data_IF_508116563673
#
_entry.id   IF_508116563673
#
_cell.length_a   1.000
_cell.length_b   1.000
_cell.length_c   1.000
_cell.angle_alpha   90.00
_cell.angle_beta   90.00
_cell.angle_gamma   90.00
#
_symmetry.space_group_name_H-M   'P 1'
#
loop_
_entity.id
_entity.type
_entity.pdbx_description
1 polymer ?
#
# COMPACT_ATOMS: atom_id res chain seq x y z
N UNK A 1 36.02 -5.00 -17.06
CA UNK A 1 35.64 -3.70 -17.98
C UNK A 1 34.55 -4.20 -18.88
N UNK A 2 33.32 -4.81 -18.92
CA UNK A 2 32.30 -4.87 -19.87
C UNK A 2 31.46 -5.19 -19.42
N UNK A 3 30.66 -4.79 -18.23
CA UNK A 3 29.45 -4.84 -17.17
C UNK A 3 28.43 -4.24 -17.94
N UNK A 4 28.86 -3.21 -18.51
CA UNK A 4 27.78 -2.40 -19.02
C UNK A 4 26.66 -2.65 -20.31
N UNK A 5 27.03 -3.51 -20.72
CA UNK A 5 26.07 -4.18 -21.91
C UNK A 5 25.26 -4.74 -21.80
N UNK A 6 25.40 -5.46 -20.63
CA UNK A 6 24.05 -6.45 -20.70
C UNK A 6 22.49 -6.26 -20.15
N UNK A 7 22.16 -4.90 -19.31
CA UNK A 7 21.54 -4.09 -18.95
C UNK A 7 20.70 -2.82 -20.36
N UNK A 8 20.79 -2.82 -21.31
CA UNK A 8 20.38 -2.68 -22.76
C UNK A 8 18.92 -3.61 -22.75
N UNK A 9 17.76 -2.76 -22.00
CA UNK A 9 16.74 -3.21 -22.42
C UNK A 9 16.49 -2.27 -23.33
N UNK A 10 16.20 -2.56 -24.67
CA UNK A 10 15.33 -2.16 -25.76
C UNK A 10 14.00 -1.23 -25.10
N UNK A 11 13.68 -0.54 -25.45
CA UNK A 11 12.63 0.50 -25.16
C UNK A 11 12.16 0.18 -26.21
N UNK A 12 11.07 -0.23 -26.97
CA UNK A 12 10.83 -0.80 -27.94
C UNK A 12 9.66 0.64 -28.24
N UNK A 13 9.86 1.44 -29.16
CA UNK A 13 9.02 3.17 -29.66
C UNK A 13 7.37 2.79 -28.99
N UNK A 14 7.48 3.44 -28.29
CA UNK A 14 5.56 3.61 -27.85
C UNK A 14 4.67 4.28 -28.86
N UNK A 15 4.18 3.75 -29.87
CA UNK A 15 3.40 3.95 -30.25
C UNK A 15 1.86 4.16 -30.28
N UNK A 16 1.59 3.09 -29.33
CA UNK A 16 0.28 3.02 -28.92
C UNK A 16 0.04 3.93 -27.51
N UNK A 17 0.95 4.62 -27.01
CA UNK A 17 0.79 5.60 -25.77
C UNK A 17 0.05 7.00 -26.41
N UNK A 18 -0.07 7.39 -27.30
CA UNK A 18 -0.90 8.84 -28.03
C UNK A 18 -2.18 8.80 -27.76
N UNK A 19 -2.81 7.84 -28.65
CA UNK A 19 -4.55 7.54 -28.58
C UNK A 19 -5.17 7.33 -27.46
N UNK A 20 -4.46 6.92 -26.17
CA UNK A 20 -4.70 6.95 -25.37
C UNK A 20 -4.84 7.79 -24.02
N UNK A 21 -3.45 8.28 -24.49
CA UNK A 21 -3.84 9.48 -23.49
C UNK A 21 -4.75 10.35 -24.05
N UNK A 22 -5.38 10.74 -25.27
CA UNK A 22 -6.25 11.53 -26.16
C UNK A 22 -7.65 10.92 -25.18
N UNK A 23 -8.19 9.63 -25.63
CA UNK A 23 -8.83 9.10 -24.54
C UNK A 23 -8.74 9.60 -22.58
N UNK A 24 -8.32 9.03 -22.45
CA UNK A 24 -8.07 9.57 -20.96
C UNK A 24 -8.14 10.99 -20.89
N UNK A 25 -7.64 11.95 -21.82
CA UNK A 25 -7.95 13.28 -21.36
C UNK A 25 -8.92 13.49 -22.33
N UNK A 26 -9.58 12.93 -22.99
CA UNK A 26 -11.47 12.97 -23.28
C UNK A 26 -12.53 12.74 -22.51
N UNK A 27 -11.91 11.51 -21.69
CA UNK A 27 -12.88 11.45 -20.13
C UNK A 27 -12.39 12.14 -18.96
N UNK A 28 -11.12 12.94 -19.13
CA UNK A 28 -11.30 13.56 -17.76
C UNK A 28 -12.51 15.00 -18.62
N UNK A 29 -12.65 15.19 -19.44
CA UNK A 29 -13.00 16.48 -20.21
C UNK A 29 -14.45 15.85 -20.00
N UNK A 30 -14.95 15.27 -20.42
CA UNK A 30 -16.06 14.90 -20.36
C UNK A 30 -17.06 14.57 -18.82
N UNK A 31 -16.10 14.75 -18.05
CA UNK A 31 -16.26 14.35 -16.44
C UNK A 31 -16.33 15.83 -16.25
N UNK A 32 -15.25 16.89 -16.58
CA UNK A 32 -15.91 18.19 -16.13
C UNK A 32 -16.72 19.00 -17.04
N UNK A 33 -17.08 18.26 -18.29
CA UNK A 33 -18.34 19.08 -18.71
C UNK A 33 -19.69 18.31 -17.77
N UNK A 34 -19.67 17.01 -17.63
CA UNK A 34 -20.97 16.75 -16.71
C UNK A 34 -21.11 17.32 -15.22
N UNK A 35 -19.69 17.60 -14.63
CA UNK A 35 -19.30 17.86 -13.22
C UNK A 35 -20.13 19.68 -13.23
N UNK A 36 -19.68 20.09 -14.51
CA UNK A 36 -19.81 21.76 -14.61
C UNK A 36 -21.36 22.63 -14.78
N UNK A 37 -22.41 21.36 -15.09
CA UNK A 37 -23.52 21.62 -15.05
C UNK A 37 -24.57 21.60 -14.07
N UNK A 38 -23.78 20.94 -13.22
CA UNK A 38 -24.89 20.30 -11.69
C UNK A 38 -24.62 21.19 -10.78
N UNK A 39 -24.35 22.71 -11.23
CA UNK A 39 -23.58 23.74 -9.88
C UNK A 39 -25.07 24.01 -8.91
N UNK A 40 -26.50 23.49 -9.12
CA UNK A 40 -27.54 24.13 -8.57
C UNK A 40 -28.12 22.54 -7.60
N UNK A 41 -27.55 22.43 -6.72
CA UNK A 41 -28.53 22.03 -5.29
C UNK A 41 -28.25 21.96 -4.33
N UNK A 42 -28.55 22.55 -2.95
CA UNK A 42 -29.02 22.55 -1.84
C UNK A 42 -28.16 22.45 -0.59
N UNK A 43 -28.02 23.33 0.08
CA UNK A 43 -27.19 22.80 1.39
C UNK A 43 -27.46 22.04 2.24
N UNK A 44 -27.19 21.22 2.58
CA UNK A 44 -27.10 19.76 3.81
C UNK A 44 -26.30 18.78 3.86
N UNK A 45 -25.30 18.35 3.49
CA UNK A 45 -24.52 17.02 3.69
C UNK A 45 -23.04 17.29 3.95
N UNK A 46 -22.62 17.93 4.70
CA UNK A 46 -21.47 18.29 5.03
C UNK A 46 -20.55 17.85 6.14
N UNK A 47 -21.16 15.89 6.39
CA UNK A 47 -20.28 15.36 7.24
C UNK A 47 -19.76 14.04 7.05
N UNK A 48 -19.85 13.41 5.68
CA UNK A 48 -19.20 12.16 5.57
C UNK A 48 -17.86 12.35 4.88
N UNK A 49 -16.95 12.17 5.80
CA UNK A 49 -15.48 12.05 5.39
C UNK A 49 -14.73 12.34 6.26
N UNK A 50 -15.37 11.73 8.10
CA UNK A 50 -13.96 11.33 9.13
C UNK A 50 -14.37 10.88 9.47
N UNK A 51 -14.47 9.18 10.14
CA UNK A 51 -14.91 7.99 10.96
C UNK A 51 -14.32 8.50 12.13
N UNK A 52 -14.04 9.59 12.56
CA UNK A 52 -13.86 10.10 13.66
C UNK A 52 -14.57 10.83 14.80
N UNK A 53 -15.55 9.69 15.36
CA UNK A 53 -15.75 10.47 16.83
C UNK A 53 -17.21 11.43 17.14
N UNK A 54 -18.56 10.91 17.06
CA UNK A 54 -19.25 11.68 17.27
C UNK A 54 -19.46 12.19 18.56
N UNK A 55 -19.12 13.63 18.47
CA UNK A 55 -19.20 13.98 20.22
C UNK A 55 -19.70 15.43 19.52
N UNK A 56 -21.04 16.35 19.92
CA UNK A 56 -21.50 17.02 19.59
C UNK A 56 -20.94 18.22 20.71
N UNK A 57 -19.53 18.94 20.15
CA UNK A 57 -19.20 20.24 19.96
C UNK A 57 -18.99 20.59 18.72
N UNK A 58 -19.16 22.00 18.46
CA UNK A 58 -19.11 22.59 16.99
C UNK A 58 -17.97 23.30 17.42
N UNK A 59 -17.01 21.94 16.50
CA UNK A 59 -16.02 22.70 16.52
C UNK A 59 -14.96 23.26 15.70
N UNK A 60 -14.24 24.46 15.74
CA UNK A 60 -14.18 26.04 14.63
C UNK A 60 -13.48 24.57 13.47
N UNK A 61 -14.46 24.64 12.15
CA UNK A 61 -14.39 24.30 10.78
C UNK A 61 -12.47 24.38 10.60
N UNK A 62 -12.03 23.68 11.09
CA UNK A 62 -10.12 23.44 10.53
C UNK A 62 -10.13 23.79 8.90
N UNK A 63 -9.87 24.45 8.64
CA UNK A 63 -9.51 25.09 7.51
C UNK A 63 -8.14 23.73 6.48
N UNK A 64 -8.72 22.75 5.99
CA UNK A 64 -7.14 21.65 5.74
C UNK A 64 -6.69 22.77 5.09
N UNK A 65 -5.16 22.32 5.72
CA UNK A 65 -4.19 22.95 4.57
C UNK A 65 -4.00 23.00 3.27
N UNK A 66 -3.57 24.22 2.68
CA UNK A 66 -3.83 24.44 1.17
C UNK A 66 -2.49 23.67 0.14
N UNK A 67 -1.38 23.41 1.44
CA UNK A 67 -0.24 22.63 1.57
C UNK A 67 0.16 21.93 2.47
N UNK A 68 0.19 20.55 2.14
CA UNK A 68 0.71 19.54 2.91
C UNK A 68 2.22 18.72 2.57
N UNK A 69 3.19 18.13 3.32
CA UNK A 69 4.17 17.18 3.38
C UNK A 69 4.61 16.84 4.35
N UNK A 70 5.33 15.61 3.75
CA UNK A 70 6.33 14.87 4.88
C UNK A 70 7.55 14.95 4.25
N UNK A 71 8.92 14.49 5.13
CA UNK A 71 9.87 14.34 4.68
C UNK A 71 10.37 13.09 5.45
N UNK A 72 10.79 11.97 5.39
CA UNK A 72 11.00 10.49 5.61
C UNK A 72 12.64 10.57 5.43
N UNK A 73 13.35 10.32 6.38
CA UNK A 73 14.49 9.53 6.30
C UNK A 73 15.25 8.04 7.18
N UNK A 74 15.58 7.38 6.49
CA UNK A 74 16.19 6.09 6.64
C UNK A 74 17.95 5.57 6.95
N UNK A 75 18.39 5.68 7.87
CA UNK A 75 19.71 5.25 7.87
C UNK A 75 20.10 3.76 8.46
N UNK A 76 20.85 3.00 7.95
CA UNK A 76 21.54 1.92 8.62
C UNK A 76 22.90 2.55 7.90
N UNK A 77 23.67 1.29 8.46
CA UNK A 77 25.18 1.27 8.91
C UNK A 77 25.86 1.68 7.04
N UNK A 78 24.23 1.23 5.78
CA UNK A 78 25.02 0.41 4.81
C UNK A 78 24.57 1.74 3.77
N UNK A 79 23.02 2.07 4.02
CA UNK A 79 22.20 2.81 2.96
C UNK A 79 21.67 4.09 3.77
N UNK A 80 21.43 4.91 3.04
CA UNK A 80 20.31 6.04 2.96
C UNK A 80 18.90 5.83 2.49
N UNK A 81 17.71 6.17 2.71
CA UNK A 81 16.96 6.62 2.12
C UNK A 81 16.33 7.62 2.56
N UNK A 82 15.90 8.25 1.72
CA UNK A 82 15.41 9.73 1.95
C UNK A 82 14.02 9.57 0.46
N UNK A 83 12.61 9.70 1.65
CA UNK A 83 11.71 10.05 0.71
C UNK A 83 10.95 11.25 1.77
N UNK A 84 10.31 11.76 0.49
CA UNK A 84 9.57 13.13 0.52
C UNK A 84 7.93 13.04 -0.28
N UNK A 85 7.63 13.79 0.19
CA UNK A 85 6.46 14.07 -0.50
C UNK A 85 5.56 15.57 -0.12
N UNK A 86 5.34 15.99 -1.19
CA UNK A 86 4.34 17.55 -0.73
C UNK A 86 3.21 17.34 -1.97
N UNK A 87 1.92 17.55 -1.12
CA UNK A 87 0.83 18.01 -1.72
C UNK A 87 -0.02 19.10 -1.83
N UNK A 88 -0.51 19.87 -2.69
CA UNK A 88 -1.10 21.10 -2.79
C UNK A 88 -2.88 20.30 -3.18
N UNK A 89 -3.77 21.51 -2.47
CA UNK A 89 -5.18 20.65 -2.55
C UNK A 89 -6.01 22.21 -2.56
N UNK A 90 -6.88 22.47 -3.67
CA UNK A 90 -7.51 23.56 -4.40
C UNK A 90 -8.63 23.09 -4.49
N UNK A 91 -9.71 23.77 -3.62
CA UNK A 91 -11.16 23.90 -4.19
C UNK A 91 -11.03 25.09 -5.05
N UNK A 92 -12.23 23.91 -6.30
CA UNK A 92 -12.64 24.88 -7.17
C UNK A 92 -14.11 25.11 -7.66
N UNK A 93 -14.87 25.38 -6.26
CA UNK A 93 -16.30 25.21 -6.63
C UNK A 93 -16.75 24.37 -5.51
N UNK A 94 -17.96 24.38 -5.04
CA UNK A 94 -18.75 23.65 -4.10
C UNK A 94 -18.51 22.47 -4.50
N UNK A 95 -18.28 21.04 -4.11
CA UNK A 95 -17.89 19.88 -4.04
C UNK A 95 -17.25 19.58 -4.96
N UNK A 96 -16.32 20.42 -5.37
CA UNK A 96 -15.34 20.00 -6.62
C UNK A 96 -13.68 20.16 -6.36
N UNK A 97 -12.73 19.71 -6.31
CA UNK A 97 -11.52 20.26 -5.74
C UNK A 97 -10.11 19.15 -6.83
N UNK A 98 -9.18 19.90 -6.95
CA UNK A 98 -7.73 19.57 -7.69
C UNK A 98 -6.91 19.63 -6.42
N UNK A 99 -6.19 18.22 -6.47
CA UNK A 99 -4.83 17.71 -5.81
C UNK A 99 -4.16 17.09 -6.79
N UNK A 100 -3.01 18.06 -6.51
CA UNK A 100 -1.65 17.48 -7.42
C UNK A 100 -0.31 18.04 -5.89
N UNK A 101 0.64 16.94 -6.85
CA UNK A 101 1.59 16.57 -5.78
C UNK A 101 2.86 16.10 -6.06
N UNK A 102 3.97 15.94 -5.76
CA UNK A 102 4.97 15.87 -6.06
C UNK A 102 5.77 14.44 -4.81
N UNK A 103 6.81 13.61 -5.47
CA UNK A 103 6.96 12.75 -4.80
C UNK A 103 8.51 12.51 -5.49
N UNK A 104 9.21 12.69 -3.87
CA UNK A 104 11.01 11.98 -4.30
C UNK A 104 11.54 11.34 -3.49
N UNK A 105 12.64 10.18 -4.30
CA UNK A 105 12.99 9.47 -3.60
C UNK A 105 14.88 9.41 -3.75
N UNK A 106 15.19 9.38 -3.16
CA UNK A 106 16.42 9.38 -2.87
C UNK A 106 17.33 8.25 -2.36
N UNK A 107 18.24 7.44 -2.89
CA UNK A 107 18.64 6.23 -2.31
C UNK A 107 20.18 6.57 -2.93
N UNK A 108 21.19 5.72 -1.44
CA UNK A 108 22.40 4.89 -1.57
C UNK A 108 22.42 3.76 -1.44
N UNK A 109 23.05 3.40 -2.59
CA UNK A 109 23.04 1.79 -2.89
C UNK A 109 24.08 2.19 -3.49
N UNK A 110 25.17 1.13 -2.87
CA UNK A 110 26.43 0.04 -3.35
C UNK A 110 27.07 1.74 -3.76
N UNK A 111 27.50 3.20 -3.37
CA UNK A 111 27.97 4.11 -3.76
C UNK A 111 27.32 4.85 -4.70
N UNK A 112 26.39 4.30 -5.34
CA UNK A 112 25.58 4.42 -6.53
C UNK A 112 24.47 5.45 -5.70
N UNK A 113 24.65 7.32 -5.76
CA UNK A 113 23.17 7.74 -5.52
C UNK A 113 22.46 8.04 -6.53
N UNK A 114 21.23 8.24 -6.06
CA UNK A 114 19.75 8.47 -7.38
C UNK A 114 19.17 9.07 -6.82
N UNK A 115 18.55 10.16 -7.41
CA UNK A 115 17.74 10.59 -7.36
C UNK A 115 16.35 10.40 -8.41
N UNK A 116 14.86 10.13 -7.56
CA UNK A 116 14.05 9.54 -8.57
C UNK A 116 12.78 10.73 -8.41
N UNK A 117 12.09 11.32 -8.91
CA UNK A 117 11.25 12.57 -8.80
C UNK A 117 10.13 11.85 -9.70
N UNK A 118 8.98 11.56 -9.05
CA UNK A 118 7.45 10.69 -9.36
C UNK A 118 6.86 11.78 -9.19
N UNK A 119 5.03 12.10 -10.16
CA UNK A 119 4.24 12.54 -9.70
C UNK A 119 3.49 12.26 -8.66
N UNK A 120 3.39 12.60 -7.16
CA UNK A 120 2.67 12.39 -6.23
C UNK A 120 1.12 12.27 -6.79
N UNK A 121 -0.01 11.97 -5.81
CA UNK A 121 -1.45 11.86 -5.84
C UNK A 121 -1.90 13.25 -6.86
N UNK A 122 -2.05 13.35 -8.14
CA UNK A 122 -3.04 13.87 -8.94
C UNK A 122 -4.11 13.77 -9.49
N UNK A 123 -4.91 13.99 -8.77
CA UNK A 123 -6.12 13.78 -9.37
C UNK A 123 -7.42 15.18 -9.22
N UNK A 124 -8.29 14.78 -9.60
CA UNK A 124 -9.99 16.08 -10.01
C UNK A 124 -10.93 14.99 -8.87
N UNK A 125 -11.60 15.62 -7.94
CA UNK A 125 -12.02 15.25 -7.27
C UNK A 125 -13.51 16.44 -7.50
N UNK A 126 -14.91 15.55 -7.95
CA UNK A 126 -16.71 16.27 -8.04
C UNK A 126 -17.39 15.64 -7.09
N UNK A 127 -18.56 16.08 -6.52
CA UNK A 127 -19.40 15.56 -5.93
C UNK A 127 -20.88 16.04 -6.88
N UNK A 128 -21.13 15.08 -7.18
CA UNK A 128 -23.01 15.77 -8.26
C UNK A 128 -23.56 14.51 -7.91
N UNK A 129 -24.45 15.16 -7.15
CA UNK A 129 -25.91 14.62 -6.14
C UNK A 129 -25.44 13.38 -5.13
N UNK A 130 -25.72 12.21 -6.09
CA UNK A 130 -25.35 11.03 -4.86
C UNK A 130 -24.13 10.21 -5.48
N UNK A 131 -23.24 11.57 -6.51
CA UNK A 131 -22.31 10.45 -7.08
C UNK A 131 -21.12 11.36 -6.57
N UNK A 132 -20.15 10.47 -6.15
CA UNK A 132 -18.35 10.98 -6.19
C UNK A 132 -17.73 10.43 -7.21
N UNK A 133 -17.21 11.09 -7.66
CA UNK A 133 -16.01 11.26 -8.64
C UNK A 133 -14.81 11.16 -8.71
N UNK A 134 -13.82 10.21 -8.90
CA UNK A 134 -11.86 10.76 -8.67
C UNK A 134 -11.08 10.14 -9.57
N UNK A 135 -10.63 11.20 -10.43
CA UNK A 135 -10.21 10.69 -11.47
C UNK A 135 -8.45 11.37 -11.40
N UNK A 136 -7.44 10.62 -11.84
CA UNK A 136 -6.29 10.79 -11.82
C UNK A 136 -5.36 9.69 -11.76
N UNK A 137 -4.03 10.20 -10.73
CA UNK A 137 -3.63 9.21 -10.05
C UNK A 137 -3.55 9.30 -8.23
N UNK A 138 -4.26 8.05 -8.28
CA UNK A 138 -4.53 8.13 -6.86
C UNK A 138 -3.71 6.81 -6.17
N UNK A 139 -3.89 7.19 -4.87
CA UNK A 139 -3.68 6.36 -3.72
C UNK A 139 -5.07 6.09 -3.01
N UNK A 140 -5.28 4.67 -3.02
CA UNK A 140 -6.48 4.25 -2.55
C UNK A 140 -6.51 3.35 -1.00
N UNK A 141 -6.46 3.24 0.06
CA UNK A 141 -6.77 2.39 1.26
C UNK A 141 -8.21 1.24 1.12
N UNK A 142 -7.94 0.01 0.87
CA UNK A 142 -9.26 -0.99 1.13
C UNK A 142 -8.95 -1.83 2.26
N UNK A 143 -10.06 -2.54 2.89
CA UNK A 143 -9.84 -3.04 4.01
C UNK A 143 -9.99 -2.44 5.23
N UNK A 144 -9.80 -3.68 6.10
CA UNK A 144 -10.45 -2.66 7.55
C UNK A 144 -8.36 -3.01 8.52
N UNK A 145 -7.92 -3.98 7.73
CA UNK A 145 -6.61 -3.92 8.71
C UNK A 145 -5.76 -3.10 8.37
N UNK A 146 -4.79 -2.71 9.78
CA UNK A 146 -3.73 -1.62 9.64
C UNK A 146 -2.76 -1.60 9.36
N UNK A 147 -1.79 -2.92 9.30
CA UNK A 147 -0.88 -3.36 9.22
C UNK A 147 -0.23 -4.39 7.95
N UNK A 148 -1.93 -4.90 7.97
CA UNK A 148 -1.99 -5.96 7.04
C UNK A 148 -4.01 -6.26 6.56
N UNK A 149 -3.71 -6.85 5.07
CA UNK A 149 -4.99 -6.46 4.25
C UNK A 149 -4.80 -7.83 3.51
N UNK A 150 -5.57 -8.00 3.02
CA UNK A 150 -5.90 -9.35 2.39
C UNK A 150 -6.54 -8.52 0.64
N UNK A 151 -7.46 -7.28 0.90
CA UNK A 151 -8.21 -6.56 0.16
C UNK A 151 -7.50 -5.12 -0.72
N UNK A 152 -6.04 -4.83 0.28
CA UNK A 152 -5.88 -3.40 -0.20
C UNK A 152 -4.66 -4.12 -1.54
N UNK A 153 -5.11 -4.60 -2.45
CA UNK A 153 -4.57 -4.69 -3.78
C UNK A 153 -4.38 -3.32 -4.81
N UNK A 154 -5.08 -2.28 -4.86
CA UNK A 154 -4.81 -1.34 -5.52
C UNK A 154 -4.02 -0.65 -6.10
N UNK A 155 -2.82 -0.72 -5.01
CA UNK A 155 -1.83 0.18 -5.42
C UNK A 155 -0.57 -0.93 -5.41
N UNK A 156 0.42 -0.69 -6.25
CA UNK A 156 1.38 -0.74 -5.99
C UNK A 156 2.25 -0.46 -5.09
N UNK A 157 3.46 -0.52 -4.79
CA UNK A 157 4.34 -0.57 -3.36
C UNK A 157 5.82 -0.30 -3.73
N UNK A 158 6.29 0.82 -2.66
CA UNK A 158 8.09 0.61 -3.25
C UNK A 158 8.63 -0.10 -2.09
N UNK A 159 9.32 -1.03 -2.58
CA UNK A 159 9.84 -1.90 -1.34
C UNK A 159 11.38 -1.22 -1.10
N UNK A 160 12.03 -0.53 -0.91
CA UNK A 160 13.13 -0.46 -1.34
C UNK A 160 13.75 -0.32 0.13
N UNK A 161 12.88 -0.61 1.57
CA UNK A 161 13.28 -0.48 3.00
C UNK A 161 12.38 -2.15 3.80
N UNK A 162 12.14 -2.53 2.51
CA UNK A 162 11.22 -3.66 3.14
C UNK A 162 9.83 -3.72 3.44
N UNK A 163 9.35 -4.82 4.03
CA UNK A 163 8.10 -4.26 4.02
C UNK A 163 7.73 -3.74 5.57
N UNK A 164 8.36 -3.07 6.79
CA UNK A 164 8.32 -2.91 7.82
C UNK A 164 7.79 -1.29 7.77
N UNK A 165 7.82 -0.77 7.14
CA UNK A 165 7.17 1.18 6.98
C UNK A 165 6.58 1.30 7.10
N UNK A 166 5.48 2.08 7.27
CA UNK A 166 4.23 2.67 6.92
C UNK A 166 3.45 2.18 5.67
N UNK A 167 3.09 1.66 5.74
CA UNK A 167 2.05 0.36 4.87
C UNK A 167 1.35 1.58 3.82
N UNK A 168 1.17 2.53 4.14
CA UNK A 168 0.24 3.53 3.41
C UNK A 168 1.32 4.57 2.41
N UNK A 169 2.20 4.68 2.76
CA UNK A 169 3.79 5.59 2.53
C UNK A 169 3.90 5.10 1.42
N UNK A 170 4.64 3.63 1.54
CA UNK A 170 4.85 2.96 0.53
C UNK A 170 4.20 2.42 -0.81
N UNK A 171 2.50 3.06 -0.74
CA UNK A 171 1.64 3.05 -2.13
C UNK A 171 2.36 4.11 -3.31
N UNK A 172 2.42 3.48 -4.11
CA UNK A 172 2.96 3.88 -5.46
C UNK A 172 1.02 4.43 -5.73
N UNK A 173 1.11 5.82 -6.38
CA UNK A 173 0.02 6.51 -7.41
C UNK A 173 -0.15 5.57 -8.51
N UNK A 174 -0.97 5.64 -8.93
CA UNK A 174 -1.74 4.68 -9.45
C UNK A 174 -2.68 5.40 -10.88
N UNK A 175 -2.58 5.36 -12.33
CA UNK A 175 -3.78 5.86 -12.90
C UNK A 175 -5.11 5.25 -12.73
N UNK A 176 -6.03 5.54 -12.50
CA UNK A 176 -7.58 5.23 -11.91
C UNK A 176 -8.48 6.43 -12.28
N UNK A 177 -9.75 5.55 -12.28
CA UNK A 177 -11.22 6.75 -11.64
C UNK A 177 -11.92 5.78 -10.80
N UNK A 178 -12.22 6.58 -9.79
CA UNK A 178 -13.27 6.00 -8.77
C UNK A 178 -14.93 6.65 -9.13
N UNK A 179 -15.32 5.65 -8.84
CA UNK A 179 -16.66 6.54 -9.24
C UNK A 179 -17.58 5.66 -7.49
N UNK A 180 -18.70 6.90 -6.77
CA UNK A 180 -18.98 5.53 -5.75
C UNK A 180 -20.65 6.83 -5.97
N UNK A 181 -21.28 5.85 -5.54
CA UNK A 181 -23.01 5.90 -5.32
C UNK A 181 -23.75 6.00 -4.30
N UNK A 182 -24.27 6.97 -3.22
CA UNK A 182 -24.17 7.12 -2.00
C UNK A 182 -26.05 6.77 -2.54
N UNK A 183 -26.61 5.05 -2.53
CA UNK A 183 -27.52 4.51 -2.90
C UNK A 183 -29.09 5.06 -1.37
N UNK A 184 -28.10 5.65 -0.32
CA UNK A 184 -29.01 5.87 0.76
C UNK A 184 -28.18 6.02 1.76
N UNK A 185 -28.89 6.55 2.56
CA UNK A 185 -27.67 6.87 4.11
C UNK A 185 -27.29 5.53 4.45
N UNK A 186 -27.29 4.43 4.63
CA UNK A 186 -26.62 3.21 4.95
C UNK A 186 -26.36 2.68 3.73
N UNK A 187 -26.49 2.84 2.78
CA UNK A 187 -25.76 1.83 2.03
C UNK A 187 -25.17 2.92 0.60
N UNK A 188 -23.69 2.33 0.01
CA UNK A 188 -23.08 3.04 -0.65
C UNK A 188 -22.22 1.85 -1.95
N UNK A 189 -22.37 2.12 -3.30
CA UNK A 189 -21.58 1.51 -4.04
C UNK A 189 -20.49 2.26 -4.77
N UNK A 190 -19.08 1.28 -4.53
CA UNK A 190 -18.21 2.03 -5.30
C UNK A 190 -17.53 1.18 -6.24
N UNK A 191 -16.81 2.02 -7.42
CA UNK A 191 -16.27 0.97 -8.25
C UNK A 191 -14.64 1.85 -8.72
N UNK A 192 -13.47 0.96 -8.64
CA UNK A 192 -12.31 1.65 -9.31
C UNK A 192 -12.10 1.24 -10.52
N UNK A 193 -11.80 1.62 -11.51
CA UNK A 193 -11.31 1.03 -13.14
C UNK A 193 -9.94 1.56 -13.07
N UNK A 194 -9.22 0.63 -13.02
CA UNK A 194 -7.35 1.00 -13.68
C UNK A 194 -7.08 0.60 -14.55
N UNK A 195 -6.79 1.93 -15.50
CA UNK A 195 -6.75 1.22 -16.84
C UNK A 195 -5.22 0.67 -17.11
N UNK A 196 -4.42 0.91 -16.72
CA UNK A 196 -2.99 0.60 -16.81
C UNK A 196 -2.47 -0.56 -15.63
N UNK A 197 -1.64 -1.44 -15.77
CA UNK A 197 -1.10 -1.81 -14.62
C UNK A 197 0.24 -1.43 -14.78
N UNK A 198 0.95 -1.07 -13.18
CA UNK A 198 2.01 -0.88 -13.01
C UNK A 198 2.29 -1.62 -11.58
N UNK A 199 3.75 -2.03 -11.80
CA UNK A 199 4.28 -3.02 -10.96
C UNK A 199 4.62 -2.57 -9.61
N UNK A 200 4.91 -2.99 -8.33
CA UNK A 200 5.56 -2.77 -7.53
C UNK A 200 6.95 -2.84 -7.89
N UNK A 201 8.14 -1.27 -7.18
CA UNK A 201 9.38 -1.14 -7.18
C UNK A 201 10.08 -1.82 -6.20
N UNK A 202 10.75 -2.96 -6.37
CA UNK A 202 11.94 -3.68 -5.60
C UNK A 202 13.64 -2.93 -5.95
N UNK A 203 13.74 -3.18 -4.34
CA UNK A 203 15.18 -2.35 -3.96
C UNK A 203 16.47 -2.96 -5.53
N UNK A 204 17.58 -2.77 -5.82
CA UNK A 204 18.47 -3.55 -6.44
C UNK A 204 18.64 -4.92 -5.79
N UNK A 205 19.43 -6.32 -7.41
CA UNK A 205 19.31 -7.31 -6.85
C UNK A 205 20.46 -6.94 -5.35
N UNK A 206 21.50 -6.72 -6.06
CA UNK A 206 22.75 -5.90 -4.87
C UNK A 206 22.39 -5.23 -3.44
N UNK A 207 21.49 -4.76 -3.45
CA UNK A 207 20.71 -4.02 -1.96
C UNK A 207 20.60 -5.17 -1.33
N UNK A 208 20.85 -4.56 -0.03
CA UNK A 208 20.46 -5.37 1.31
C UNK A 208 19.32 -5.67 1.61
N UNK A 209 18.22 -4.53 0.89
CA UNK A 209 17.25 -5.06 1.20
C UNK A 209 16.37 -5.76 -0.35
N UNK A 210 17.19 -6.35 -1.24
CA UNK A 210 17.08 -7.25 -1.81
C UNK A 210 16.11 -8.38 -1.44
N UNK A 211 15.16 -9.15 -1.70
CA UNK A 211 14.62 -10.25 -1.56
C UNK A 211 15.20 -11.98 -1.78
N UNK A 212 15.36 -12.63 -1.10
CA UNK A 212 15.85 -13.72 -1.30
C UNK A 212 15.69 -14.68 -2.72
N UNK A 213 14.92 -14.01 -3.48
CA UNK A 213 13.98 -14.70 -4.34
C UNK A 213 15.10 -13.71 -5.54
N UNK A 214 15.38 -12.67 -5.54
CA UNK A 214 15.87 -11.77 -6.38
C UNK A 214 17.27 -12.01 -6.51
N UNK A 215 17.86 -12.57 -5.04
CA UNK A 215 19.33 -12.82 -4.95
C UNK A 215 19.78 -13.65 -5.60
N UNK A 216 18.46 -15.13 -5.68
CA UNK A 216 18.75 -16.30 -6.14
C UNK A 216 18.65 -16.45 -7.32
N UNK A 217 17.67 -15.46 -8.30
CA UNK A 217 17.68 -14.80 -9.69
C UNK A 217 18.96 -14.41 -9.69
N UNK A 218 19.79 -13.40 -9.33
CA UNK A 218 20.96 -12.86 -9.52
C UNK A 218 22.22 -13.67 -9.58
N UNK A 219 22.20 -14.80 -8.56
CA UNK A 219 22.72 -15.66 -8.77
C UNK A 219 23.15 -16.97 -10.02
N UNK A 220 21.84 -16.76 -10.13
CA UNK A 220 21.90 -17.94 -11.46
C UNK A 220 22.32 -16.88 -12.94
N UNK A 221 21.34 -15.97 -12.72
CA UNK A 221 21.97 -15.05 -14.28
C UNK A 221 23.81 -14.77 -14.32
N UNK A 222 24.39 -14.22 -13.02
CA UNK A 222 25.69 -13.98 -13.22
C UNK A 222 26.81 -15.02 -13.07
N UNK A 223 26.26 -16.48 -12.15
CA UNK A 223 27.14 -17.24 -12.34
C UNK A 223 26.98 -18.80 -12.92
N UNK A 224 25.66 -18.48 -12.99
CA UNK A 224 25.46 -20.01 -13.79
C UNK A 224 25.14 -19.79 -15.07
N UNK A 225 24.57 -18.63 -15.88
CA UNK A 225 24.67 -18.14 -17.19
C UNK A 225 23.59 -18.40 -17.63
N UNK A 226 22.39 -18.65 -16.97
CA UNK A 226 20.76 -18.35 -17.11
C UNK A 226 20.42 -17.01 -17.81
N UNK A 227 19.20 -17.10 -18.16
CA UNK A 227 18.70 -16.18 -18.93
C UNK A 227 17.04 -15.94 -18.23
N UNK A 228 16.94 -14.11 -17.90
CA UNK A 228 15.88 -13.70 -17.33
C UNK A 228 14.63 -13.03 -18.40
N UNK A 229 13.79 -13.81 -18.66
CA UNK A 229 12.51 -13.05 -19.58
C UNK A 229 11.71 -12.84 -18.94
N UNK A 230 12.06 -11.02 -18.64
CA UNK A 230 11.54 -9.62 -17.74
C UNK A 230 9.59 -9.92 -18.00
N UNK A 231 8.99 -9.87 -16.91
CA UNK A 231 7.73 -9.63 -17.15
C UNK A 231 7.52 -7.97 -17.48
N UNK A 232 6.36 -7.62 -18.60
CA UNK A 232 6.06 -5.93 -18.93
C UNK A 232 5.81 -5.69 -17.19
N UNK A 233 6.24 -4.70 -16.67
CA UNK A 233 6.02 -3.90 -15.56
C UNK A 233 5.43 -2.85 -15.77
N UNK A 234 4.58 -2.57 -16.55
CA UNK A 234 3.90 -1.52 -17.31
C UNK A 234 3.18 -1.27 -18.36
N UNK A 235 1.70 -1.94 -17.97
CA UNK A 235 0.63 -2.39 -19.72
C UNK A 235 -0.12 -1.71 -19.47
N UNK A 236 -0.96 -1.70 -20.59
CA UNK A 236 -2.03 -1.27 -21.22
C UNK A 236 -3.45 -2.64 -20.72
N UNK A 237 -3.83 -3.50 -18.87
CA UNK A 237 -4.39 -4.39 -19.00
C UNK A 237 -5.67 -3.65 -18.16
N UNK A 238 -6.32 -3.12 -18.36
CA UNK A 238 -7.75 -2.79 -17.65
C UNK A 238 -8.04 -3.90 -16.15
N UNK A 239 -8.18 -3.03 -14.91
CA UNK A 239 -8.27 -3.59 -13.36
C UNK A 239 -9.48 -3.31 -13.22
N UNK A 240 -9.79 -3.67 -12.30
CA UNK A 240 -10.93 -3.18 -11.63
C UNK A 240 -11.76 -3.65 -10.36
N UNK A 241 -12.51 -2.82 -9.28
CA UNK A 241 -12.41 -2.92 -8.12
C UNK A 241 -14.04 -2.73 -7.98
N UNK A 242 -15.01 -3.58 -7.04
CA UNK A 242 -16.23 -2.95 -6.81
C UNK A 242 -16.60 -3.42 -5.24
N UNK A 243 -17.31 -2.36 -4.72
CA UNK A 243 -17.53 -2.64 -3.45
C UNK A 243 -19.04 -2.04 -3.38
N UNK A 244 -19.66 -2.74 -2.46
CA UNK A 244 -20.91 -2.61 -1.93
C UNK A 244 -20.65 -2.53 -0.36
N UNK A 245 -20.86 -1.08 0.35
CA UNK A 245 -20.80 -1.12 1.60
C UNK A 245 -22.40 -0.67 2.57
N UNK A 246 -22.20 -1.51 3.84
CA UNK A 246 -23.35 -0.73 4.57
C UNK A 246 -22.81 -0.39 5.69
N UNK A 247 -23.52 0.87 6.16
CA UNK A 247 -22.59 1.64 7.61
C UNK A 247 -24.15 1.75 8.21
N UNK A 248 -23.93 1.00 9.97
CA UNK A 248 -24.80 1.52 10.97
C UNK A 248 -24.04 1.95 12.37
N UNK A 249 -25.00 2.79 12.83
CA UNK A 249 -24.14 2.80 13.73
C UNK A 249 -23.00 2.37 15.11
N UNK A 250 -23.17 1.40 14.93
CA UNK A 250 -22.57 0.09 15.70
C UNK A 250 -21.48 -0.88 14.20
N UNK A 251 -21.85 -1.06 12.98
CA UNK A 251 -21.88 -1.77 12.06
C UNK A 251 -21.15 -0.85 11.28
N UNK A 252 -20.29 -1.69 10.29
CA UNK A 252 -20.02 -1.31 8.94
C UNK A 252 -19.56 -2.50 8.24
N UNK A 253 -19.61 -3.23 7.12
CA UNK A 253 -19.79 -3.91 6.10
C UNK A 253 -19.16 -3.49 5.23
N UNK A 254 -18.72 -4.01 4.01
CA UNK A 254 -18.14 -3.94 2.93
C UNK A 254 -17.88 -5.75 2.33
N UNK A 255 -18.42 -5.30 1.01
CA UNK A 255 -18.23 -6.63 0.41
C UNK A 255 -17.42 -6.13 -1.16
N UNK A 256 -16.46 -6.86 -1.09
CA UNK A 256 -15.46 -6.46 -2.31
C UNK A 256 -15.53 -7.42 -3.64
N UNK A 257 -15.37 -7.16 -4.38
CA UNK A 257 -14.95 -7.88 -6.05
C UNK A 257 -13.84 -7.28 -6.52
N UNK A 258 -12.76 -8.10 -6.52
CA UNK A 258 -11.26 -7.50 -6.92
C UNK A 258 -10.87 -8.34 -8.09
N UNK A 259 -10.53 -7.42 -9.67
CA UNK A 259 -10.14 -8.34 -10.59
C UNK A 259 -8.86 -8.08 -11.01
N UNK A 260 -7.35 -8.23 -10.54
CA UNK A 260 -6.39 -7.72 -10.66
C UNK A 260 -5.21 -8.35 -10.82
N UNK A 261 -4.44 -7.69 -11.52
CA UNK A 261 -2.85 -8.31 -11.74
C UNK A 261 -1.87 -8.36 -10.18
N UNK A 262 -1.59 -8.96 -9.81
CA UNK A 262 -0.24 -9.44 -9.00
C UNK A 262 0.66 -8.13 -8.56
N UNK A 263 0.89 -6.94 -8.15
CA UNK A 263 1.83 -6.39 -8.14
C UNK A 263 3.14 -6.81 -7.93
N UNK A 264 3.08 -7.84 -7.38
CA UNK A 264 4.65 -8.75 -7.05
C UNK A 264 4.83 -9.63 -8.42
N UNK A 265 6.43 -9.59 -8.90
CA UNK A 265 6.17 -10.31 -9.64
C UNK A 265 6.44 -11.85 -9.26
N UNK A 266 6.00 -13.06 -10.12
CA UNK A 266 5.70 -14.08 -10.31
C UNK A 266 7.02 -14.66 -10.91
N UNK A 267 7.99 -14.94 -10.49
CA UNK A 267 9.23 -15.72 -11.17
C UNK A 267 9.21 -17.07 -11.25
N UNK A 268 9.31 -17.82 -12.11
CA UNK A 268 9.45 -19.20 -12.20
C UNK A 268 10.31 -19.16 -13.34
N UNK A 269 10.97 -20.82 -12.73
CA UNK A 269 12.02 -21.65 -13.84
C UNK A 269 10.88 -22.52 -14.26
N UNK A 270 10.61 -22.35 -16.09
CA UNK A 270 10.43 -23.02 -16.85
C UNK A 270 11.20 -24.28 -17.67
N UNK A 271 12.32 -24.57 -17.83
CA UNK A 271 13.28 -25.06 -18.36
C UNK A 271 14.97 -24.46 -17.77
N UNK A 272 15.63 -25.35 -17.19
CA UNK A 272 16.53 -25.41 -16.66
C UNK A 272 17.81 -24.15 -17.02
N UNK A 273 17.84 -22.93 -16.26
CA UNK A 273 18.95 -21.69 -16.66
C UNK A 273 17.63 -20.86 -17.40
N UNK A 274 16.47 -21.09 -17.22
CA UNK A 274 15.27 -20.28 -18.12
C UNK A 274 14.15 -19.37 -17.24
N UNK A 275 14.48 -18.78 -16.72
CA UNK A 275 13.50 -17.94 -16.09
C UNK A 275 12.53 -16.75 -16.77
N UNK A 276 10.67 -16.93 -15.97
CA UNK A 276 10.39 -15.68 -16.49
C UNK A 276 9.59 -15.09 -15.39
N UNK A 277 9.44 -14.02 -15.88
CA UNK A 277 8.84 -13.36 -15.02
C UNK A 277 7.29 -12.71 -15.69
N UNK A 278 6.38 -12.95 -14.26
CA UNK A 278 4.73 -12.34 -15.05
C UNK A 278 3.97 -11.75 -13.84
N UNK A 279 3.20 -11.17 -14.10
CA UNK A 279 2.04 -10.74 -13.13
C UNK A 279 0.71 -11.26 -13.44
N UNK A 280 0.33 -12.25 -13.19
CA UNK A 280 -0.76 -13.19 -13.18
C UNK A 280 -2.01 -12.32 -12.79
N UNK A 281 -3.51 -12.23 -13.42
CA UNK A 281 -4.34 -11.93 -13.01
C UNK A 281 -5.03 -12.45 -12.06
N UNK A 282 -5.13 -12.31 -10.46
CA UNK A 282 -5.91 -12.45 -9.55
C UNK A 282 -7.35 -12.20 -9.64
N UNK A 283 -8.73 -13.11 -8.49
CA UNK A 283 -9.59 -12.49 -8.69
C UNK A 283 -9.82 -13.20 -7.21
N UNK A 284 -10.57 -11.98 -6.55
CA UNK A 284 -10.51 -11.69 -5.08
C UNK A 284 -11.55 -11.25 -4.60
N UNK A 285 -12.54 -12.03 -3.76
CA UNK A 285 -14.04 -12.09 -3.06
C UNK A 285 -13.65 -11.40 -1.63
N UNK A 286 -13.50 -10.49 -0.93
CA UNK A 286 -13.53 -10.02 0.46
C UNK A 286 -14.91 -9.52 0.94
N UNK A 287 -15.15 -9.71 2.20
CA UNK A 287 -15.76 -9.05 2.92
C UNK A 287 -14.82 -8.34 4.42
N UNK A 288 -14.94 -7.49 4.27
CA UNK A 288 -14.11 -6.51 5.76
C UNK A 288 -15.64 -5.40 6.34
N UNK A 289 -15.22 -4.81 7.83
CA UNK A 289 -15.47 -4.21 8.41
C UNK A 289 -15.25 -3.98 9.69
N UNK A 290 -15.97 -3.42 10.57
CA UNK A 290 -16.07 -2.88 11.68
C UNK A 290 -16.96 -3.10 13.23
N UNK A 291 -17.07 -3.70 13.90
CA UNK A 291 -18.32 -3.72 14.97
C UNK A 291 -17.93 -2.50 16.37
N UNK A 292 -18.58 -1.18 16.12
CA UNK A 292 -18.30 -0.77 18.13
C UNK A 292 -18.91 -1.67 18.75
N UNK A 293 -18.25 -2.44 19.64
CA UNK A 293 -18.57 -2.79 20.70
C UNK A 293 -19.51 -2.15 22.11
N UNK A 294 -18.19 -0.96 22.27
CA UNK A 294 -18.24 0.14 22.95
C UNK A 294 -17.98 1.06 22.32
N UNK A 295 -18.30 2.57 22.98
CA UNK A 295 -17.71 3.78 22.46
C UNK A 295 -15.94 3.85 22.40
N UNK A 296 -15.54 3.21 23.60
CA UNK A 296 -13.94 2.94 23.58
C UNK A 296 -13.43 1.61 22.83
N UNK A 297 -13.90 0.86 22.24
CA UNK A 297 -13.60 -1.18 21.86
C UNK A 297 -14.50 -1.06 20.54
N UNK A 298 -14.18 -1.25 19.77
CA UNK A 298 -14.01 -1.03 17.97
C UNK A 298 -13.02 -2.78 17.86
N UNK A 299 -13.95 -3.55 17.16
CA UNK A 299 -13.48 -4.94 16.53
C UNK A 299 -13.74 -4.42 14.99
N UNK A 300 -12.61 -5.06 14.56
CA UNK A 300 -12.35 -4.96 13.01
C UNK A 300 -11.95 -6.77 12.21
N UNK A 301 -12.30 -7.35 10.92
CA UNK A 301 -12.46 -8.51 10.79
C UNK A 301 -12.43 -7.69 9.47
N UNK A 302 -11.92 -8.79 8.74
CA UNK A 302 -11.50 -9.08 7.19
C UNK A 302 -11.51 -10.31 6.71
N UNK A 303 -11.99 -10.96 5.82
CA UNK A 303 -12.46 -12.47 5.05
C UNK A 303 -11.88 -12.07 3.68
N UNK A 304 -11.03 -12.95 3.13
CA UNK A 304 -10.90 -12.85 1.50
C UNK A 304 -10.67 -14.33 1.11
N UNK A 305 -11.10 -14.54 -0.24
CA UNK A 305 -10.20 -15.55 -1.09
C UNK A 305 -10.21 -15.30 -2.15
N UNK A 306 -8.96 -15.52 -2.51
CA UNK A 306 -7.93 -15.22 -4.14
C UNK A 306 -8.42 -16.71 -4.83
N UNK A 307 -9.09 -16.76 -5.49
CA UNK A 307 -9.49 -18.31 -6.43
C UNK A 307 -8.27 -18.18 -7.58
N UNK A 308 -7.77 -19.42 -7.70
CA UNK A 308 -6.54 -20.03 -8.63
C UNK A 308 -5.58 -19.13 -8.40
N UNK A 309 -5.23 -18.59 -7.45
CA UNK A 309 -3.91 -17.67 -7.20
C UNK A 309 -2.65 -18.43 -7.99
N UNK A 310 -1.69 -17.83 -9.17
CA UNK A 310 -0.71 -18.00 -9.23
C UNK A 310 0.52 -18.12 -8.07
N UNK A 311 1.58 -18.79 -7.47
CA UNK A 311 2.48 -18.77 -6.87
C UNK A 311 3.59 -19.42 -7.30
N UNK A 312 4.91 -19.46 -7.04
CA UNK A 312 6.34 -20.04 -7.47
C UNK A 312 6.82 -20.35 -6.16
N UNK A 313 7.40 -21.46 -6.89
CA UNK A 313 7.49 -22.46 -5.73
C UNK A 313 9.50 -22.38 -5.31
N UNK A 314 10.03 -22.06 -4.06
CA UNK A 314 10.87 -21.68 -3.45
C UNK A 314 12.12 -22.50 -2.82
N UNK A 315 12.71 -23.53 -3.41
CA UNK A 315 13.37 -24.70 -2.48
C UNK A 315 14.93 -24.63 -2.62
N UNK A 316 15.35 -24.71 -1.34
CA UNK A 316 16.92 -24.46 -1.06
C UNK A 316 17.60 -23.36 -1.59
N UNK A 317 16.71 -22.49 -1.30
CA UNK A 317 16.87 -21.37 -2.20
C UNK A 317 17.23 -21.17 -4.01
N UNK A 318 16.61 -22.12 -4.78
CA UNK A 318 16.14 -22.34 -5.97
C UNK A 318 14.85 -21.80 -6.52
N UNK A 319 14.69 -20.89 -7.49
CA UNK A 319 13.35 -21.12 -7.93
C UNK A 319 12.99 -21.92 -8.68
N UNK A 320 11.90 -22.55 -8.20
CA UNK A 320 11.12 -23.29 -9.11
C UNK A 320 9.98 -23.43 -10.35
N UNK A 321 8.94 -23.83 -10.46
CA UNK A 321 7.80 -23.88 -11.22
C UNK A 321 6.87 -22.90 -10.75
N UNK A 322 6.14 -22.56 -11.40
CA UNK A 322 4.33 -22.19 -11.10
C UNK A 322 3.67 -23.17 -10.43
N UNK A 323 2.87 -22.85 -9.59
CA UNK A 323 1.57 -23.39 -9.10
C UNK A 323 0.36 -22.65 -9.10
N UNK A 324 -0.85 -23.45 -8.41
CA UNK A 324 -2.07 -22.68 -8.87
C UNK A 324 -2.96 -23.40 -7.91
N UNK A 325 -3.07 -22.24 -6.88
CA UNK A 325 -4.05 -22.55 -5.56
C UNK A 325 -5.04 -21.46 -5.16
N UNK A 326 -5.70 -21.92 -4.74
CA UNK A 326 -6.32 -20.87 -3.76
C UNK A 326 -6.09 -20.12 -2.44
N UNK A 327 -6.03 -19.11 -2.43
CA UNK A 327 -5.74 -18.72 -0.57
C UNK A 327 -6.82 -18.02 0.03
N UNK A 328 -6.82 -18.26 1.03
CA UNK A 328 -7.56 -17.84 2.09
C UNK A 328 -7.14 -17.12 2.98
N UNK A 329 -7.42 -15.97 3.47
CA UNK A 329 -7.33 -15.05 4.47
C UNK A 329 -7.68 -14.51 5.44
N UNK A 330 -8.14 -14.57 6.67
CA UNK A 330 -8.64 -14.11 7.79
C UNK A 330 -8.04 -12.69 8.55
N UNK A 331 -8.41 -11.69 8.93
CA UNK A 331 -8.15 -10.79 9.68
C UNK A 331 -9.15 -10.32 10.68
N UNK A 332 -8.27 -10.70 11.97
CA UNK A 332 -9.18 -9.91 13.35
C UNK A 332 -8.62 -8.99 14.01
N UNK A 333 -8.90 -7.68 14.33
CA UNK A 333 -8.35 -6.77 15.24
C UNK A 333 -9.40 -6.04 16.12
N UNK A 334 -8.48 -5.61 17.26
CA UNK A 334 -9.01 -4.52 17.80
C UNK A 334 -8.66 -3.43 18.45
N UNK A 335 -9.23 -2.15 18.34
CA UNK A 335 -8.86 -0.70 18.61
C UNK A 335 -9.74 -1.04 19.89
N UNK A 336 -8.77 -0.53 20.76
CA UNK A 336 -9.19 0.14 22.34
C UNK A 336 -8.31 1.78 22.84
N UNK A 337 -8.97 2.26 23.59
CA UNK A 337 -8.62 3.42 23.67
C UNK A 337 -8.89 3.61 25.12
N UNK A 338 -7.57 3.88 25.73
CA UNK A 338 -7.63 3.21 27.64
C UNK A 338 -7.58 4.69 28.32
N UNK A 339 -7.77 5.07 29.63
CA UNK A 339 -7.62 6.11 30.62
C UNK A 339 -6.42 6.36 30.10
N UNK A 340 -6.18 7.94 29.96
CA UNK A 340 -4.52 8.46 29.95
C UNK A 340 -4.30 8.68 28.56
N UNK A 341 -5.53 9.33 27.64
CA UNK A 341 -4.91 8.78 26.40
C UNK A 341 -3.72 7.68 25.40
N UNK A 342 -3.78 6.82 26.30
CA UNK A 342 -3.15 5.62 25.94
C UNK A 342 -4.17 4.53 24.64
N UNK A 343 -3.23 4.48 23.60
CA UNK A 343 -4.44 3.74 22.54
C UNK A 343 -3.69 2.29 22.77
N UNK A 344 -4.03 1.12 22.34
CA UNK A 344 -3.62 0.37 21.52
C UNK A 344 -4.69 -0.44 20.95
N UNK A 345 -3.97 -1.19 19.51
CA UNK A 345 -4.72 -1.64 18.80
C UNK A 345 -3.90 -3.14 18.60
N UNK A 346 -4.39 -4.28 18.31
CA UNK A 346 -3.82 -5.76 18.08
C UNK A 346 -5.16 -6.42 17.09
N UNK A 347 -4.16 -6.59 15.99
CA UNK A 347 -4.51 -7.56 14.66
C UNK A 347 -3.85 -8.67 14.91
N UNK A 348 -4.69 -9.89 14.44
CA UNK A 348 -4.21 -10.79 14.57
C UNK A 348 -4.68 -11.16 12.71
N UNK A 349 -3.74 -12.58 12.08
CA UNK A 349 -4.12 -12.56 10.73
C UNK A 349 -3.73 -14.12 10.20
N UNK A 350 -4.79 -14.92 9.76
CA UNK A 350 -4.63 -16.35 9.61
C UNK A 350 -4.48 -16.18 7.64
N UNK A 351 -3.13 -16.88 7.12
CA UNK A 351 -2.85 -17.11 5.60
C UNK A 351 -2.49 -18.15 5.34
N UNK A 352 -3.87 -18.80 4.34
CA UNK A 352 -4.25 -20.57 4.07
C UNK A 352 -3.88 -20.48 2.76
N UNK A 353 -2.94 -21.43 2.30
CA UNK A 353 -2.55 -21.78 0.88
C UNK A 353 -3.14 -23.29 0.62
N UNK A 354 -3.97 -23.82 0.50
CA UNK A 354 -3.98 -25.56 0.48
C UNK A 354 -2.69 -26.25 -0.51
N UNK A 355 -2.24 -27.18 -0.26
CA UNK A 355 -1.35 -27.77 -1.02
C UNK A 355 -0.06 -26.95 -1.47
N UNK A 356 -0.12 -25.87 -0.64
CA UNK A 356 1.20 -25.58 -0.80
C UNK A 356 2.73 -26.91 -0.30
N UNK A 357 3.19 -26.92 -1.53
CA UNK A 357 4.21 -28.10 -1.74
C UNK A 357 5.38 -27.99 -1.34
N UNK A 358 5.91 -26.59 -1.35
CA UNK A 358 7.30 -25.83 -1.38
C UNK A 358 7.16 -24.17 -0.51
N UNK A 359 8.49 -23.58 0.17
CA UNK A 359 8.36 -22.50 0.33
C UNK A 359 8.11 -21.08 -0.69
N UNK A 360 7.04 -20.22 -0.74
CA UNK A 360 7.30 -19.60 -1.25
C UNK A 360 7.76 -18.29 -0.62
N UNK A 361 8.28 -17.20 -1.33
CA UNK A 361 9.30 -15.96 -0.78
C UNK A 361 7.91 -15.28 0.49
N UNK A 362 6.93 -15.16 0.12
CA UNK A 362 6.10 -14.28 0.78
C UNK A 362 4.77 -15.58 1.38
N UNK A 363 5.18 -16.82 1.37
CA UNK A 363 4.58 -17.74 2.45
C UNK A 363 5.55 -18.65 2.46
N UNK A 364 5.85 -19.01 3.66
CA UNK A 364 6.52 -19.98 4.06
C UNK A 364 6.21 -21.28 3.71
N UNK A 365 5.18 -21.59 4.53
CA UNK A 365 3.99 -22.65 5.03
C UNK A 365 2.57 -22.19 4.63
N UNK A 366 1.77 -23.54 4.54
CA UNK A 366 0.60 -23.44 4.44
C UNK A 366 -0.19 -22.63 5.06
N UNK A 367 -0.45 -23.04 6.18
CA UNK A 367 -0.33 -21.85 7.00
C UNK A 367 0.06 -20.91 7.74
N UNK A 368 -0.03 -19.48 7.73
CA UNK A 368 0.69 -18.71 8.35
C UNK A 368 0.20 -17.79 9.42
N UNK A 369 0.52 -17.73 10.42
CA UNK A 369 -0.20 -16.72 11.98
C UNK A 369 1.07 -15.72 11.80
N UNK A 370 0.07 -14.30 11.69
CA UNK A 370 0.61 -12.96 11.76
C UNK A 370 -0.04 -12.30 12.74
N UNK A 371 0.49 -11.65 13.61
CA UNK A 371 -0.04 -10.40 14.53
C UNK A 371 0.09 -9.09 14.39
N UNK A 372 0.17 -8.07 14.79
CA UNK A 372 0.78 -6.69 15.11
C UNK A 372 0.17 -5.97 16.26
N UNK A 373 1.04 -5.62 16.78
CA UNK A 373 0.72 -4.56 17.85
C UNK A 373 1.11 -2.91 18.02
N UNK A 374 -0.03 -2.35 18.28
CA UNK A 374 0.58 -0.91 18.18
C UNK A 374 0.20 -0.72 19.42
N UNK A 375 0.60 0.26 19.81
CA UNK A 375 0.59 0.83 21.06
C UNK A 375 1.14 2.69 21.47
N UNK A 376 0.23 3.18 21.57
CA UNK A 376 0.04 4.89 21.34
C UNK A 376 -0.01 5.31 23.06
N UNK A 377 0.68 6.53 23.45
CA UNK A 377 0.64 7.31 24.63
C UNK A 377 1.01 8.64 24.58
N UNK A 378 -0.07 9.67 24.61
CA UNK A 378 0.31 11.15 24.32
C UNK A 378 0.39 11.64 25.68
N UNK A 379 1.44 12.60 25.88
CA UNK A 379 2.01 12.85 27.10
C UNK A 379 2.17 14.88 26.98
N UNK A 380 1.44 15.59 27.94
CA UNK A 380 2.07 17.11 27.46
C UNK A 380 0.87 17.98 26.54
N UNK A 381 -0.28 17.10 26.73
CA UNK A 381 -1.57 17.97 25.79
C UNK A 381 -0.93 17.65 24.40
N UNK A 382 -0.80 16.41 23.96
CA UNK A 382 -0.39 15.74 22.82
C UNK A 382 1.05 15.99 21.84
N UNK A 383 2.14 17.38 22.85
CA UNK A 383 2.86 17.75 22.62
C UNK A 383 4.26 16.86 22.43
N UNK A 384 3.97 15.82 23.06
CA UNK A 384 5.05 14.27 23.47
C UNK A 384 3.94 13.17 22.60
N UNK A 385 4.52 12.43 22.08
CA UNK A 385 3.89 11.03 21.83
C UNK A 385 4.63 9.92 22.18
N UNK A 386 4.48 8.82 22.03
CA UNK A 386 5.23 7.65 22.76
C UNK A 386 4.38 6.69 21.79
N UNK A 387 5.47 6.13 20.53
CA UNK A 387 4.60 4.96 19.67
C UNK A 387 5.30 3.94 19.90
N UNK A 388 4.75 2.23 19.65
CA UNK A 388 5.58 1.32 19.81
C UNK A 388 4.59 0.01 18.94
N UNK A 389 5.36 -0.26 17.96
CA UNK A 389 4.58 -0.84 16.79
C UNK A 389 5.51 -2.27 16.44
N UNK A 390 4.81 -3.39 16.64
CA UNK A 390 5.87 -4.59 16.86
C UNK A 390 4.65 -5.35 15.64
N UNK A 391 5.47 -6.57 14.65
CA UNK A 391 5.06 -7.26 13.94
C UNK A 391 5.60 -8.16 14.39
N UNK A 392 4.86 -9.70 14.26
CA UNK A 392 5.50 -11.03 14.51
C UNK A 392 4.71 -12.41 13.84
N UNK A 393 5.53 -12.75 12.78
CA UNK A 393 5.04 -13.94 12.47
C UNK A 393 5.30 -15.58 13.07
N UNK A 394 4.52 -15.77 13.74
CA UNK A 394 4.20 -17.00 14.56
C UNK A 394 4.64 -18.47 14.02
N UNK A 395 4.50 -18.46 12.51
CA UNK A 395 4.86 -19.52 12.46
C UNK A 395 6.38 -19.85 12.08
N UNK A 396 6.87 -18.64 11.27
CA UNK A 396 8.58 -18.76 11.01
C UNK A 396 9.43 -18.05 12.45
N UNK A 397 8.64 -17.40 12.99
CA UNK A 397 9.47 -16.94 14.34
C UNK A 397 10.27 -15.79 13.95
N UNK A 398 9.74 -15.17 13.47
CA UNK A 398 10.12 -13.57 12.31
C UNK A 398 9.74 -12.26 13.32
N UNK A 399 9.99 -11.57 13.28
CA UNK A 399 9.69 -10.18 14.19
C UNK A 399 9.95 -9.03 13.41
N UNK A 400 9.24 -7.99 13.63
CA UNK A 400 9.90 -6.72 13.46
C UNK A 400 9.36 -5.40 15.35
N UNK A 401 10.38 -4.76 14.76
CA UNK A 401 9.89 -4.17 16.40
C UNK A 401 10.03 -2.54 16.49
N UNK A 402 9.47 -1.01 16.20
CA UNK A 402 9.59 -0.42 15.82
C UNK A 402 9.41 0.80 16.65
N UNK A 403 9.57 1.20 17.88
CA UNK A 403 9.70 1.99 18.80
C UNK A 403 10.01 3.26 18.10
N UNK A 404 8.99 4.48 18.40
CA UNK A 404 8.80 6.17 18.34
C UNK A 404 8.77 7.38 18.98
N UNK A 405 9.28 7.97 19.13
CA UNK A 405 9.36 9.04 19.92
C UNK A 405 8.34 10.07 18.80
N UNK A 406 7.42 10.81 18.99
CA UNK A 406 6.81 11.95 18.03
C UNK A 406 6.57 13.32 19.28
N UNK A 407 7.67 14.60 18.94
CA UNK A 407 7.28 15.89 19.44
C UNK A 407 6.76 16.64 18.13
N UNK A 408 5.66 16.93 18.70
CA UNK A 408 4.70 17.80 18.05
C UNK A 408 5.02 19.96 18.51
N UNK A 409 5.72 20.23 17.99
CA UNK A 409 6.62 21.24 17.83
C UNK A 409 5.86 22.49 18.02
N UNK A 410 4.47 22.43 16.92
CA UNK A 410 3.42 23.36 16.71
C UNK A 410 2.63 22.62 15.98
N UNK A 411 1.02 23.29 15.55
CA UNK A 411 -0.10 22.15 14.52
C UNK A 411 0.19 22.29 13.44
N UNK A 412 1.97 23.00 12.85
CA UNK A 412 2.36 22.79 11.82
C UNK A 412 3.58 22.23 11.23
N UNK A 413 4.35 21.80 12.60
CA UNK A 413 5.84 21.02 12.49
C UNK A 413 5.45 19.78 13.62
N UNK A 414 5.95 18.67 13.12
CA UNK A 414 6.13 17.71 13.98
C UNK A 414 7.87 16.90 13.43
N UNK A 415 8.02 16.60 14.72
CA UNK A 415 9.57 15.41 14.49
C UNK A 415 9.13 14.30 14.50
N UNK A 416 9.65 13.16 14.35
CA UNK A 416 9.26 11.69 14.55
C UNK A 416 10.73 11.02 14.56
N UNK A 417 11.32 10.56 15.58
CA UNK A 417 12.13 9.69 15.71
C UNK A 417 12.24 8.20 16.20
N UNK A 418 12.26 7.59 15.39
CA UNK A 418 11.86 5.89 15.28
C UNK A 418 13.40 5.16 15.08
N UNK A 419 13.46 3.87 15.66
CA UNK A 419 14.47 2.56 15.50
C UNK A 419 13.55 1.46 14.79
N UNK A 420 14.10 1.04 13.73
CA UNK A 420 12.97 -0.50 13.17
C UNK A 420 14.58 -1.33 13.76
N UNK A 421 13.97 -2.77 14.39
CA UNK A 421 14.39 -3.67 14.72
C UNK A 421 14.32 -4.98 13.82
N UNK A 422 14.52 -5.36 13.23
CA UNK A 422 14.34 -6.65 12.74
C UNK A 422 15.00 -8.21 13.00
N UNK A 423 14.02 -9.06 13.63
CA UNK A 423 14.55 -10.08 13.85
C UNK A 423 14.40 -11.38 13.07
N UNK A 424 15.05 -12.32 13.30
CA UNK A 424 15.45 -13.86 12.45
C UNK A 424 14.54 -14.77 13.37
N UNK A 425 13.87 -15.71 12.40
CA UNK A 425 12.96 -16.93 12.46
C UNK A 425 13.33 -17.82 12.32
N UNK A 426 12.86 -19.05 12.78
CA UNK A 426 13.85 -20.30 11.83
C UNK A 426 14.29 -20.57 10.71
N UNK A 427 13.62 -19.90 10.02
CA UNK A 427 13.85 -19.53 8.09
C UNK A 427 13.53 -18.36 8.20
N UNK A 428 15.58 -17.71 8.00
CA UNK A 428 15.60 -16.80 7.09
C UNK A 428 15.16 -16.32 6.34
N UNK A 429 14.09 -16.82 5.40
CA UNK A 429 13.74 -16.46 4.11
C UNK A 429 13.01 -15.89 4.06
N UNK A 430 11.52 -15.61 5.22
CA UNK A 430 10.17 -15.10 5.45
C UNK A 430 10.36 -13.47 5.00
N UNK A 431 9.23 -13.12 4.42
CA UNK A 431 9.43 -11.52 4.24
C UNK A 431 9.65 -10.56 5.27
N UNK A 432 10.07 -11.07 6.45
CA UNK A 432 10.73 -10.10 7.12
C UNK A 432 12.02 -10.56 8.10
N UNK A 433 11.99 -11.81 8.42
CA UNK A 433 13.32 -12.69 8.82
C UNK A 433 14.44 -12.19 7.45
N UNK A 434 14.56 -12.43 6.10
CA UNK A 434 15.32 -11.87 5.30
C UNK A 434 16.10 -10.70 5.57
N UNK A 435 15.49 -9.73 6.38
CA UNK A 435 16.35 -8.45 6.65
C UNK A 435 16.93 -8.25 8.20
N UNK A 436 16.78 -9.06 8.71
CA UNK A 436 16.74 -9.51 10.32
C UNK A 436 18.15 -8.21 10.45
N UNK A 437 19.59 -8.41 9.77
CA UNK A 437 20.60 -7.68 9.85
C UNK A 437 20.63 -6.61 9.68
N UNK A 438 18.82 -5.61 8.79
CA UNK A 438 18.84 -4.34 8.42
C UNK A 438 18.09 -4.02 9.29
N UNK A 439 18.55 -3.35 10.34
CA UNK A 439 18.22 -2.20 11.52
C UNK A 439 18.24 -0.78 11.10
N UNK A 440 17.43 -0.45 11.90
CA UNK A 440 17.22 1.34 10.90
C UNK A 440 17.01 2.02 11.98
N UNK A 441 17.81 3.15 11.74
CA UNK A 441 17.42 4.75 12.51
C UNK A 441 16.59 5.25 11.08
N UNK A 442 14.97 5.59 12.15
CA UNK A 442 14.37 6.84 11.45
C UNK A 442 14.08 7.88 11.75
N UNK A 443 14.45 9.01 10.66
CA UNK A 443 13.70 10.25 11.31
C UNK A 443 12.93 11.12 9.94
N UNK A 444 11.73 11.58 10.66
CA UNK A 444 10.79 12.09 9.96
C UNK A 444 10.92 13.38 10.19
N UNK A 445 10.28 14.77 9.40
CA UNK A 445 9.91 16.13 9.43
C UNK A 445 8.68 15.32 8.76
N UNK A 446 7.39 16.14 9.85
CA UNK A 446 5.88 16.25 9.27
C UNK A 446 5.83 17.97 8.73
N UNK A 447 5.56 18.42 7.69
CA UNK A 447 5.10 19.79 7.87
C UNK A 447 3.41 20.19 7.39
N UNK A 448 2.86 21.02 7.64
CA UNK A 448 1.36 20.73 7.33
C UNK A 448 1.15 22.45 7.40
N UNK A 449 1.05 23.80 6.22
CA UNK A 449 0.04 24.62 5.84
C UNK A 449 -0.81 24.92 5.77
#
# INVERSE_FOLDING_TARGET
>A
MQISRFLHIERRPAGAGATWRAVFYTAILLLLVFCGQSAVADDGWDDWGDTGTASGTSEPKIKRPFISGWWNWQYNEFSSFDQGRVTFEKELGKGSKMVTGGRFNYYTEDNNKKWKVFPGENYYFCKAGDFDFKAGLLVESLGSGDKFSFVDKINSRYFHNGLANDYDRDKKEIPGVRATWYINKHFKFSGHYLPYFTASEFPSIFSKWAYAIHKSLANELLFKGGVYNAANDADFDPQFHVELSSTYPKLEMRWHYLRMKERLPIISQDKPGIFNGSYPLDETFAVDGSVNVTEEFLMRYEFALSRNRTWTTFENGHIGKKFYSDHYGILLGTDRNLPNNFYVNVQGMVSHVPDLLTTTPFQLNETEYLSSLQMRQNFRQEKLQIEFNALKNFTSGEYVLTPKILLVKSDYLTFVFGYQLNGEGAESLGPVGQFSKNNTAVFETRVTF
#
